data_IF_795398292419
#
_entry.id   IF_795398292419
#
_cell.length_a   1.000
_cell.length_b   1.000
_cell.length_c   1.000
_cell.angle_alpha   90.00
_cell.angle_beta   90.00
_cell.angle_gamma   90.00
#
_symmetry.space_group_name_H-M   'P 1'
#
loop_
_entity.id
_entity.type
_entity.pdbx_description
1 polymer ?
#
# COMPACT_ATOMS: atom_id res chain seq x y z
N UNK A 1 17.54 1.30 6.01
CA UNK A 1 17.06 1.50 6.70
C UNK A 1 15.51 1.99 6.66
N UNK A 2 14.42 1.27 7.27
CA UNK A 2 12.98 0.90 6.08
C UNK A 2 12.00 2.01 6.73
N UNK A 3 11.90 3.25 6.12
CA UNK A 3 11.11 3.93 6.23
C UNK A 3 9.31 4.06 6.02
N UNK A 4 9.02 2.56 5.38
CA UNK A 4 7.73 2.65 4.16
C UNK A 4 6.86 1.93 5.47
N UNK A 5 6.51 2.29 6.46
CA UNK A 5 5.03 2.17 6.65
C UNK A 5 4.23 2.82 5.78
N UNK A 6 3.58 1.80 4.89
CA UNK A 6 2.27 2.46 4.21
C UNK A 6 1.50 1.69 4.97
N UNK A 7 0.67 2.85 5.12
CA UNK A 7 -0.68 2.54 5.70
C UNK A 7 -1.75 1.74 4.48
N UNK A 8 -2.00 0.37 5.00
CA UNK A 8 -2.55 -0.28 4.50
C UNK A 8 -4.60 0.37 4.81
N UNK A 9 -4.87 0.69 4.23
CA UNK A 9 -6.65 1.58 4.40
C UNK A 9 -6.96 0.71 3.13
N UNK A 10 -7.88 -0.72 3.59
CA UNK A 10 -8.67 -1.44 2.93
C UNK A 10 -8.12 -1.49 1.51
N UNK A 11 -7.84 -3.23 2.00
CA UNK A 11 -7.75 -4.16 0.88
C UNK A 11 -9.12 -4.76 0.22
N UNK A 12 -9.77 -3.76 -0.28
CA UNK A 12 -10.99 -4.11 -1.51
C UNK A 12 -9.73 -3.85 -3.03
N UNK A 13 -9.70 -4.88 -2.35
CA UNK A 13 -8.78 -5.56 -4.42
C UNK A 13 -10.55 -5.52 -5.51
N UNK A 14 -10.53 -4.20 -5.92
CA UNK A 14 -11.37 -3.64 -7.28
C UNK A 14 -10.57 -4.44 -8.35
N UNK A 15 -11.76 -5.44 -8.47
CA UNK A 15 -11.71 -6.48 -9.53
C UNK A 15 -12.93 -5.93 -11.24
N UNK A 16 -11.81 -5.91 -12.02
CA UNK A 16 -13.07 -5.54 -13.37
C UNK A 16 -12.70 -6.70 -14.18
N UNK A 17 -13.75 -7.94 -14.44
CA UNK A 17 -13.61 -8.91 -15.60
C UNK A 17 -13.75 -8.43 -16.59
N UNK A 18 -13.32 -9.46 -17.56
CA UNK A 18 -13.29 -9.11 -18.92
C UNK A 18 -13.58 -10.56 -19.72
N UNK A 19 -14.66 -10.76 -20.74
CA UNK A 19 -15.24 -11.68 -21.58
C UNK A 19 -13.56 -12.29 -22.10
N UNK A 20 -13.73 -13.29 -22.63
CA UNK A 20 -12.90 -14.40 -23.36
C UNK A 20 -12.52 -13.67 -24.43
N UNK A 21 -10.51 -13.04 -24.67
CA UNK A 21 -10.23 -12.45 -25.80
C UNK A 21 -11.17 -11.16 -25.88
N UNK A 22 -11.09 -10.53 -24.71
CA UNK A 22 -11.75 -9.05 -24.92
C UNK A 22 -10.57 -8.41 -24.10
N UNK A 23 -10.53 -7.27 -24.56
CA UNK A 23 -9.38 -6.12 -23.52
C UNK A 23 -10.84 -5.16 -23.66
N UNK A 24 -11.92 -4.63 -23.82
CA UNK A 24 -12.80 -3.87 -23.51
C UNK A 24 -13.88 -3.95 -21.99
N UNK A 25 -13.47 -2.71 -21.75
CA UNK A 25 -14.42 -2.76 -20.41
C UNK A 25 -16.02 -2.55 -20.62
N UNK A 26 -16.65 -3.62 -20.14
CA UNK A 26 -18.31 -4.24 -20.20
C UNK A 26 -18.69 -4.04 -18.67
N UNK A 27 -19.60 -3.04 -18.76
CA UNK A 27 -20.30 -2.37 -17.23
C UNK A 27 -21.29 -3.52 -16.91
N UNK A 28 -22.00 -4.11 -17.63
CA UNK A 28 -23.25 -4.97 -17.60
C UNK A 28 -22.22 -6.75 -17.48
N UNK A 29 -21.08 -6.57 -17.83
CA UNK A 29 -19.77 -8.25 -17.25
C UNK A 29 -19.97 -8.28 -15.92
N UNK A 30 -20.15 -9.13 -15.33
CA UNK A 30 -19.98 -9.67 -14.28
C UNK A 30 -20.58 -8.77 -12.91
N UNK A 31 -19.79 -8.67 -11.73
CA UNK A 31 -19.83 -7.03 -10.92
C UNK A 31 -19.39 -5.84 -11.45
N UNK A 32 -19.14 -5.93 -12.67
CA UNK A 32 -18.33 -4.60 -13.47
C UNK A 32 -18.85 -3.25 -12.61
N UNK A 33 -20.22 -3.29 -13.24
CA UNK A 33 -20.53 -1.70 -12.95
C UNK A 33 -20.50 -1.31 -11.59
N UNK A 34 -20.56 -2.14 -10.07
CA UNK A 34 -19.93 -2.11 -8.87
C UNK A 34 -18.99 -1.42 -8.57
N UNK A 35 -18.37 -2.21 -9.28
CA UNK A 35 -16.86 -2.24 -9.26
C UNK A 35 -16.36 -0.75 -9.98
N UNK A 36 -16.58 -0.89 -11.03
CA UNK A 36 -16.02 0.52 -11.60
C UNK A 36 -16.79 1.96 -10.86
N UNK A 37 -18.17 1.97 -10.25
CA UNK A 37 -18.53 2.85 -9.72
C UNK A 37 -17.41 2.94 -8.41
N UNK A 38 -17.31 1.77 -7.73
CA UNK A 38 -16.72 2.00 -6.69
C UNK A 38 -15.17 3.04 -6.31
N UNK A 39 -14.51 2.16 -7.41
CA UNK A 39 -13.50 2.23 -7.94
C UNK A 39 -13.27 4.14 -8.52
N UNK A 40 -14.25 4.76 -9.27
CA UNK A 40 -14.09 6.15 -9.42
C UNK A 40 -14.24 6.83 -8.01
N UNK A 41 -15.47 6.47 -7.30
CA UNK A 41 -15.46 6.93 -6.09
C UNK A 41 -14.33 7.00 -4.90
N UNK A 42 -13.45 6.04 -4.90
CA UNK A 42 -12.36 5.79 -4.41
C UNK A 42 -11.22 6.67 -5.39
N UNK A 43 -11.39 6.73 -6.27
CA UNK A 43 -10.35 7.95 -6.87
C UNK A 43 -10.87 8.61 -6.74
N UNK A 44 -11.57 9.85 -7.03
CA UNK A 44 -12.21 11.09 -6.28
C UNK A 44 -11.73 11.51 -4.85
N UNK A 45 -11.60 10.42 -3.75
CA UNK A 45 -12.16 10.59 -2.76
C UNK A 45 -9.92 11.09 -2.43
N UNK A 46 -9.50 10.31 -3.14
CA UNK A 46 -8.19 10.45 -2.83
C UNK A 46 -7.50 11.82 -3.74
N UNK A 47 -8.44 11.79 -4.53
CA UNK A 47 -8.27 13.40 -5.44
C UNK A 47 -8.63 14.60 -4.24
N UNK A 48 -9.53 14.58 -3.75
CA UNK A 48 -9.83 15.42 -2.51
C UNK A 48 -9.07 15.80 -1.43
N UNK A 49 -8.32 14.68 -1.00
CA UNK A 49 -7.50 14.58 0.26
C UNK A 49 -6.61 15.35 0.25
N UNK A 50 -6.97 16.24 0.46
CA UNK A 50 -5.51 17.79 0.63
C UNK A 50 -4.02 17.04 1.44
N UNK A 51 -4.39 16.19 2.62
CA UNK A 51 -3.36 15.76 3.32
C UNK A 51 -2.42 14.55 2.68
N UNK A 52 -3.00 13.67 1.72
CA UNK A 52 -2.00 12.98 1.05
C UNK A 52 -1.31 13.33 -0.69
N UNK A 53 -0.27 13.22 -0.53
CA UNK A 53 0.24 12.77 -2.57
C UNK A 53 0.31 11.99 -2.67
N UNK A 54 -0.20 11.51 -3.71
CA UNK A 54 -0.17 10.41 -4.51
C UNK A 54 1.12 10.17 -5.28
N UNK A 55 1.91 9.24 -4.82
CA UNK A 55 3.16 9.00 -5.05
C UNK A 55 2.92 8.19 -6.80
N UNK A 56 1.78 7.00 -6.54
CA UNK A 56 1.44 6.26 -7.72
C UNK A 56 0.41 5.68 -7.94
N UNK A 57 -0.04 5.34 -9.14
CA UNK A 57 -1.45 4.05 -8.77
C UNK A 57 -0.90 3.20 -9.63
N UNK A 58 -0.63 1.75 -9.37
CA UNK A 58 -0.60 0.39 -9.36
C UNK A 58 -1.62 -0.22 -10.19
N UNK A 59 -1.49 -0.32 -11.20
CA UNK A 59 -2.73 -1.27 -12.04
C UNK A 59 -2.26 -2.41 -12.65
N UNK A 60 -3.12 -3.67 -12.36
CA UNK A 60 -2.17 -4.81 -12.69
C UNK A 60 -3.36 -5.52 -13.37
N UNK A 61 -2.89 -5.80 -14.89
CA UNK A 61 -3.55 -6.66 -15.71
C UNK A 61 -3.49 -8.19 -15.56
N UNK A 62 -4.34 -8.65 -15.88
CA UNK A 62 -4.11 -10.15 -15.97
C UNK A 62 -5.05 -10.88 -17.01
N UNK A 63 -4.42 -12.28 -17.65
CA UNK A 63 -4.15 -12.94 -18.01
C UNK A 63 -4.64 -14.53 -17.78
N UNK A 64 -5.91 -15.43 -18.13
CA UNK A 64 -5.62 -16.75 -17.93
C UNK A 64 -4.63 -17.74 -18.44
N UNK A 65 -3.68 -18.36 -17.97
CA UNK A 65 -2.93 -19.03 -18.43
C UNK A 65 -2.94 -20.04 -19.94
N UNK A 66 -4.09 -20.15 -20.33
CA UNK A 66 -4.45 -20.80 -21.69
C UNK A 66 -4.35 -19.97 -23.15
N UNK A 67 -2.94 -19.44 -23.05
CA UNK A 67 -2.67 -19.03 -24.47
C UNK A 67 -1.13 -19.42 -24.51
N UNK A 68 -0.23 -18.41 -25.19
CA UNK A 68 1.30 -18.41 -25.13
C UNK A 68 1.39 -17.03 -24.31
N UNK A 69 2.45 -17.43 -23.70
CA UNK A 69 3.05 -16.00 -22.48
C UNK A 69 3.17 -14.83 -23.10
N UNK A 70 3.60 -14.53 -24.16
CA UNK A 70 3.35 -13.56 -24.88
C UNK A 70 2.21 -12.39 -24.96
N UNK A 71 1.43 -13.46 -26.19
CA UNK A 71 -0.15 -13.62 -26.29
C UNK A 71 -0.75 -12.68 -24.63
N UNK A 72 -0.56 -13.57 -23.54
CA UNK A 72 -1.00 -13.29 -22.37
C UNK A 72 -0.74 -12.16 -21.78
N UNK A 73 0.67 -11.76 -22.32
CA UNK A 73 1.77 -10.58 -21.22
C UNK A 73 0.95 -9.54 -21.89
N UNK A 74 0.67 -9.20 -23.28
CA UNK A 74 -0.17 -8.74 -23.94
C UNK A 74 -1.31 -8.02 -24.12
N UNK A 75 -2.09 -9.34 -23.78
CA UNK A 75 -3.68 -9.10 -23.15
C UNK A 75 -4.05 -8.48 -22.15
N UNK A 76 -3.38 -8.93 -21.10
CA UNK A 76 -3.06 -8.47 -19.70
C UNK A 76 -2.90 -6.67 -19.30
N UNK A 77 -1.61 -6.35 -20.21
CA UNK A 77 -1.19 -5.22 -20.50
C UNK A 77 -2.19 -3.88 -20.85
N UNK A 78 -2.99 -4.71 -21.60
CA UNK A 78 -3.83 -3.50 -22.44
C UNK A 78 -5.23 -3.88 -22.36
N UNK A 79 -5.51 -4.65 -21.24
CA UNK A 79 -6.59 -4.71 -20.26
C UNK A 79 -6.20 -3.77 -18.86
N UNK A 80 -5.05 -3.69 -18.23
CA UNK A 80 -4.82 -2.81 -17.27
C UNK A 80 -4.88 -1.31 -18.01
N UNK A 81 -4.09 -1.27 -19.52
CA UNK A 81 -4.59 0.21 -19.83
C UNK A 81 -5.76 0.80 -20.29
N UNK A 82 -6.88 -0.38 -20.80
CA UNK A 82 -7.95 0.10 -20.77
C UNK A 82 -8.51 0.84 -19.51
N UNK A 83 -8.55 0.16 -18.72
CA UNK A 83 -8.93 0.71 -17.10
C UNK A 83 -8.30 2.01 -16.49
N UNK A 84 -6.82 2.61 -16.96
CA UNK A 84 -6.19 3.37 -17.23
C UNK A 84 -7.16 4.43 -17.47
N UNK A 85 -7.52 3.57 -18.73
CA UNK A 85 -8.11 5.17 -19.98
C UNK A 85 -9.42 5.01 -19.39
N UNK A 86 -10.02 4.25 -18.83
CA UNK A 86 -11.31 4.21 -18.24
C UNK A 86 -11.32 5.45 -16.84
N UNK A 87 -10.94 5.58 -16.12
CA UNK A 87 -10.28 6.55 -14.87
C UNK A 87 -9.46 7.81 -15.09
N UNK A 88 -9.18 8.12 -16.36
CA UNK A 88 -9.35 9.54 -17.03
C UNK A 88 -9.97 10.17 -17.08
N UNK A 89 -11.69 9.53 -16.38
CA UNK A 89 -12.97 10.33 -15.78
C UNK A 89 -12.71 11.28 -14.69
N UNK A 90 -12.12 10.57 -14.16
CA UNK A 90 -11.44 11.39 -12.51
C UNK A 90 -10.75 12.88 -12.62
N UNK A 91 -10.42 13.51 -11.40
CA UNK A 91 -9.30 14.18 -11.10
C UNK A 91 -7.94 13.99 -11.54
N UNK A 92 -7.95 12.76 -11.26
CA UNK A 92 -6.49 12.10 -11.05
C UNK A 92 -5.32 12.09 -12.78
N UNK A 93 -4.10 12.70 -12.51
CA UNK A 93 -3.46 13.42 -13.93
C UNK A 93 -3.31 11.71 -14.54
N UNK A 94 -3.30 11.51 -15.19
CA UNK A 94 -2.84 9.85 -15.89
C UNK A 94 -1.60 9.74 -15.94
N UNK A 95 -0.54 10.74 -15.22
CA UNK A 95 1.08 10.51 -14.72
C UNK A 95 1.01 9.95 -13.41
N UNK A 96 0.12 9.45 -12.65
CA UNK A 96 -0.15 8.84 -11.63
C UNK A 96 0.31 7.34 -11.71
N UNK A 97 -0.30 6.81 -13.15
CA UNK A 97 -0.61 5.68 -13.35
C UNK A 97 0.34 4.95 -13.88
N UNK A 98 0.46 3.53 -13.15
CA UNK A 98 1.97 2.45 -13.66
C UNK A 98 0.74 1.23 -13.53
N UNK A 99 1.29 0.73 -15.41
CA UNK A 99 0.34 -0.13 -15.79
C UNK A 99 1.84 -1.16 -15.50
N UNK A 100 0.90 -2.80 -14.49
CA UNK A 100 2.00 -3.78 -14.60
C UNK A 100 1.46 -4.82 -15.58
N UNK A 101 1.64 -5.91 -16.10
CA UNK A 101 0.96 -7.19 -16.74
C UNK A 101 1.47 -8.23 -15.19
N UNK A 102 0.58 -8.65 -14.98
CA UNK A 102 0.77 -10.04 -14.15
C UNK A 102 1.29 -10.97 -14.49
N UNK A 103 2.17 -11.66 -14.44
CA UNK A 103 2.97 -12.65 -14.45
C UNK A 103 2.59 -13.79 -13.68
N UNK A 104 2.10 -13.31 -12.80
CA UNK A 104 1.43 -13.95 -11.15
C UNK A 104 0.35 -14.86 -11.65
N UNK A 105 -0.77 -15.31 -12.65
CA UNK A 105 -1.56 -15.75 -12.99
C UNK A 105 -1.52 -17.52 -12.74
N UNK A 106 -0.20 -17.58 -12.90
CA UNK A 106 0.07 -18.99 -12.47
C UNK A 106 -0.37 -18.95 -10.60
N UNK A 107 0.53 -18.09 -9.98
CA UNK A 107 0.32 -17.90 -8.22
C UNK A 107 -1.22 -17.63 -8.23
N UNK A 108 -1.94 -17.12 -9.31
CA UNK A 108 -3.72 -17.20 -8.70
C UNK A 108 -3.86 -18.42 -8.91
N UNK A 109 -4.11 -19.16 -9.82
CA UNK A 109 -4.35 -20.53 -9.98
C UNK A 109 -3.54 -21.19 -9.27
N UNK A 110 -2.44 -21.41 -8.88
CA UNK A 110 -2.29 -22.21 -7.73
C UNK A 110 -3.39 -22.10 -6.65
N UNK A 111 -3.10 -21.04 -6.18
CA UNK A 111 -4.25 -20.32 -4.92
C UNK A 111 -5.52 -21.01 -5.33
N UNK A 112 -6.55 -20.83 -6.31
CA UNK A 112 -7.57 -21.40 -6.71
C UNK A 112 -8.02 -22.55 -6.27
N UNK A 113 -6.82 -23.40 -6.92
CA UNK A 113 -6.40 -24.98 -7.01
C UNK A 113 -6.82 -25.32 -5.21
N UNK A 114 -5.77 -24.76 -4.94
CA UNK A 114 -5.43 -24.84 -3.48
C UNK A 114 -6.66 -25.30 -2.07
N UNK A 115 -7.75 -23.88 -2.84
CA UNK A 115 -8.72 -23.98 -1.85
C UNK A 115 -9.87 -24.45 -2.19
N UNK A 116 -9.69 -25.11 -3.65
CA UNK A 116 -10.43 -26.21 -4.18
C UNK A 116 -10.78 -27.25 -3.77
N UNK A 117 -12.02 -28.32 -3.72
CA UNK A 117 -12.24 -29.72 -3.85
C UNK A 117 -12.06 -30.24 -4.99
N UNK A 118 -11.34 -29.83 -6.13
CA UNK A 118 -11.23 -30.59 -7.46
C UNK A 118 -10.38 -31.86 -7.40
N UNK A 119 -11.05 -32.69 -7.91
CA UNK A 119 -9.93 -33.58 -8.23
C UNK A 119 -8.57 -33.84 -8.45
N UNK A 120 -7.68 -34.55 -8.25
CA UNK A 120 -6.59 -34.43 -8.81
C UNK A 120 -5.88 -33.11 -8.60
N UNK A 121 -6.36 -31.97 -7.24
CA UNK A 121 -6.07 -31.29 -6.67
C UNK A 121 -3.82 -31.22 -6.51
N UNK A 122 -3.75 -32.14 -5.52
CA UNK A 122 -2.57 -32.82 -5.22
C UNK A 122 -1.83 -32.28 -6.48
N UNK A 123 -2.15 -33.46 -7.66
CA UNK A 123 -1.10 -33.56 -8.92
C UNK A 123 -1.24 -31.95 -9.20
N UNK A 124 -2.38 -31.53 -9.95
CA UNK A 124 -2.08 -30.18 -10.56
C UNK A 124 -1.48 -29.11 -9.96
N UNK A 125 -1.27 -29.01 -8.36
CA UNK A 125 -0.20 -28.33 -7.99
C UNK A 125 1.23 -28.59 -7.55
N UNK A 126 1.25 -29.88 -7.67
CA UNK A 126 2.41 -30.71 -7.98
C UNK A 126 3.50 -30.07 -9.10
N UNK A 127 2.44 -30.08 -10.32
CA UNK A 127 3.22 -29.59 -11.71
C UNK A 127 3.17 -28.14 -11.91
N UNK A 128 1.90 -27.25 -11.09
CA UNK A 128 2.36 -25.63 -10.90
C UNK A 128 3.28 -25.45 -10.31
N UNK A 129 3.91 -26.47 -9.15
CA UNK A 129 4.96 -25.71 -8.17
C UNK A 129 6.34 -26.61 -9.17
N UNK A 130 6.26 -27.33 -9.73
CA UNK A 130 7.68 -27.88 -10.14
C UNK A 130 7.72 -27.97 -11.43
N UNK A 131 7.16 -27.58 -12.48
CA UNK A 131 7.10 -27.86 -13.87
C UNK A 131 7.34 -26.20 -14.63
N UNK A 132 8.38 -26.03 -15.05
CA UNK A 132 8.45 -24.61 -15.78
C UNK A 132 7.60 -24.50 -16.59
N UNK A 133 7.22 -23.04 -17.07
CA UNK A 133 6.01 -22.08 -17.70
C UNK A 133 5.94 -22.74 -19.28
N UNK A 134 7.76 -23.21 -19.41
CA UNK A 134 7.93 -23.56 -20.78
C UNK A 134 9.19 -24.20 -20.78
N UNK A 135 9.09 -25.50 -21.26
CA UNK A 135 10.73 -26.30 -21.43
C UNK A 135 11.16 -26.25 -22.84
N UNK A 136 11.78 -25.59 -23.57
CA UNK A 136 12.50 -25.31 -24.74
C UNK A 136 13.13 -26.70 -25.14
N UNK A 137 13.67 -27.26 -24.24
CA UNK A 137 14.09 -28.95 -24.74
C UNK A 137 13.17 -30.34 -24.97
N UNK A 138 12.07 -30.44 -24.12
CA UNK A 138 11.10 -31.12 -24.12
C UNK A 138 9.72 -30.62 -24.88
N UNK A 139 9.79 -29.22 -25.19
CA UNK A 139 9.03 -28.86 -26.08
C UNK A 139 7.37 -28.69 -25.22
N UNK A 140 7.15 -28.60 -24.01
CA UNK A 140 6.32 -29.06 -23.49
C UNK A 140 6.81 -27.98 -22.30
N UNK A 141 5.22 -27.48 -21.84
CA UNK A 141 5.43 -26.72 -20.08
C UNK A 141 4.13 -26.86 -19.28
N UNK A 142 3.88 -26.46 -18.13
CA UNK A 142 3.16 -26.43 -17.37
C UNK A 142 1.52 -26.89 -17.51
N UNK A 143 1.37 -25.96 -18.88
CA UNK A 143 -0.13 -26.09 -19.49
C UNK A 143 0.16 -27.36 -20.06
N UNK A 144 0.81 -27.62 -20.98
CA UNK A 144 0.64 -28.68 -21.40
C UNK A 144 0.99 -30.15 -20.69
N UNK A 145 1.48 -29.94 -19.60
CA UNK A 145 1.13 -30.80 -18.61
C UNK A 145 0.01 -31.05 -18.11
N UNK A 146 -0.38 -29.82 -17.18
CA UNK A 146 -2.40 -30.01 -17.36
C UNK A 146 -3.26 -30.68 -18.06
N UNK A 147 -2.46 -30.44 -19.71
CA UNK A 147 -3.81 -30.97 -20.39
C UNK A 147 -3.88 -32.25 -20.71
N UNK A 148 -2.50 -32.90 -20.35
CA UNK A 148 -2.20 -33.93 -20.23
C UNK A 148 -2.68 -35.22 -19.03
N UNK A 149 -2.67 -34.52 -18.04
CA UNK A 149 -3.11 -35.07 -16.65
C UNK A 149 -4.10 -35.67 -16.29
N UNK A 150 -4.37 -36.79 -16.10
CA UNK A 150 -6.02 -37.53 -16.34
C UNK A 150 -7.05 -37.55 -17.30
N UNK A 151 -6.43 -37.37 -18.91
CA UNK A 151 -6.85 -37.44 -19.87
C UNK A 151 -7.38 -35.79 -20.30
N UNK A 152 -6.73 -35.07 -19.34
CA UNK A 152 -7.50 -33.92 -19.34
C UNK A 152 -8.32 -33.34 -18.42
N UNK A 153 -8.89 -33.79 -17.88
CA UNK A 153 -10.11 -33.47 -16.62
C UNK A 153 -9.99 -32.74 -16.28
N UNK A 154 -8.72 -32.31 -15.27
CA UNK A 154 -8.32 -31.04 -14.54
C UNK A 154 -8.30 -30.15 -14.98
N UNK A 155 -7.31 -29.82 -16.44
CA UNK A 155 -7.50 -28.91 -17.31
C UNK A 155 -9.04 -27.94 -17.71
N UNK A 156 -9.61 -28.92 -18.25
CA UNK A 156 -11.16 -28.85 -17.98
C UNK A 156 -11.76 -28.16 -17.12
N UNK A 157 -11.98 -28.52 -16.02
CA UNK A 157 -12.19 -28.32 -14.64
C UNK A 157 -11.64 -26.84 -14.37
N UNK A 158 -10.32 -26.40 -14.75
CA UNK A 158 -9.72 -25.50 -14.31
C UNK A 158 -10.30 -24.25 -15.70
N UNK A 159 -10.25 -24.42 -16.60
CA UNK A 159 -10.55 -23.59 -17.48
C UNK A 159 -12.39 -23.16 -17.60
N UNK A 160 -13.15 -23.91 -16.66
CA UNK A 160 -14.59 -23.74 -16.44
C UNK A 160 -14.93 -22.82 -15.29
N UNK A 161 -13.69 -23.10 -14.22
CA UNK A 161 -14.38 -22.81 -12.72
C UNK A 161 -13.26 -21.92 -12.22
N UNK A 162 -12.04 -21.56 -12.97
CA UNK A 162 -10.98 -20.72 -12.57
C UNK A 162 -10.16 -19.75 -13.26
N UNK A 163 -10.09 -20.08 -14.27
CA UNK A 163 -9.91 -19.59 -15.51
C UNK A 163 -10.39 -18.28 -15.83
N UNK A 164 -11.79 -18.24 -15.69
CA UNK A 164 -12.62 -16.70 -15.35
C UNK A 164 -12.14 -15.84 -14.58
N UNK A 165 -11.73 -16.09 -13.38
CA UNK A 165 -11.34 -15.30 -12.45
C UNK A 165 -9.95 -14.76 -12.74
N UNK A 166 -9.29 -15.15 -13.22
CA UNK A 166 -7.98 -15.09 -13.52
C UNK A 166 -8.02 -13.89 -15.02
N UNK A 167 -9.12 -13.69 -16.00
CA UNK A 167 -9.39 -12.55 -16.55
C UNK A 167 -9.73 -11.44 -16.14
N UNK A 168 -8.71 -10.41 -15.36
CA UNK A 168 -9.48 -9.65 -14.99
C UNK A 168 -8.32 -8.32 -15.39
N UNK A 169 -8.27 -7.33 -14.96
CA UNK A 169 -7.53 -5.59 -14.59
C UNK A 169 -6.78 -6.16 -13.58
N UNK A 170 -6.96 -7.00 -12.59
CA UNK A 170 -6.28 -7.09 -11.51
C UNK A 170 -6.22 -5.52 -10.40
N UNK A 171 -5.79 -5.90 -9.32
CA UNK A 171 -6.42 -4.65 -8.02
C UNK A 171 -5.26 -3.14 -8.88
N UNK A 172 -5.93 -2.27 -7.91
CA UNK A 172 -5.28 -0.97 -8.13
C UNK A 172 -4.72 -0.40 -6.60
N UNK A 173 -3.67 -0.51 -6.72
CA UNK A 173 -3.20 0.31 -5.35
C UNK A 173 -2.52 1.00 -5.49
N UNK A 174 -2.85 2.18 -4.22
CA UNK A 174 -1.85 3.61 -4.11
C UNK A 174 -1.23 3.54 -3.68
N UNK A 175 -0.30 4.38 -3.79
CA UNK A 175 1.30 4.98 -3.58
C UNK A 175 1.42 5.98 -2.61
N UNK A 176 1.15 6.27 -1.71
CA UNK A 176 1.56 7.97 -1.07
C UNK A 176 2.40 8.44 -1.32
N UNK A 177 3.04 9.27 -1.06
CA UNK A 177 3.70 9.74 -0.66
C UNK A 177 3.80 10.46 0.93
N UNK A 178 5.17 9.44 1.51
CA UNK A 178 4.87 10.13 2.70
C UNK A 178 5.11 11.38 3.20
N UNK A 179 4.19 12.09 3.40
CA UNK A 179 4.34 13.49 4.11
C UNK A 179 4.52 13.80 5.24
N UNK A 180 6.01 14.25 5.63
CA UNK A 180 6.26 14.27 7.13
C UNK A 180 5.36 15.22 7.84
N UNK A 181 4.60 14.61 8.92
CA UNK A 181 3.64 15.80 9.77
C UNK A 181 4.57 16.92 9.75
N UNK A 182 4.37 18.33 9.53
CA UNK A 182 4.88 19.26 9.85
C UNK A 182 5.52 19.38 11.12
N UNK A 183 4.75 19.03 11.65
CA UNK A 183 4.60 19.27 13.73
C UNK A 183 5.49 18.44 14.25
N UNK A 184 5.59 16.92 13.24
CA UNK A 184 6.89 16.05 14.00
C UNK A 184 7.88 16.58 12.90
N UNK A 185 8.20 16.91 11.78
CA UNK A 185 9.22 17.31 11.31
C UNK A 185 9.94 18.67 12.72
N UNK A 186 9.13 19.77 12.88
CA UNK A 186 9.61 20.66 13.82
C UNK A 186 9.56 19.67 15.18
N UNK A 187 9.58 19.23 15.68
CA UNK A 187 9.65 18.26 16.52
C UNK A 187 11.18 17.51 16.86
N UNK A 188 11.43 16.69 15.73
CA UNK A 188 12.67 16.26 15.66
C UNK A 188 13.90 17.53 15.32
N UNK A 189 13.61 18.16 14.24
CA UNK A 189 14.74 19.51 14.26
C UNK A 189 14.82 20.14 15.54
N UNK A 190 13.97 20.45 16.43
CA UNK A 190 13.80 21.06 17.64
C UNK A 190 14.54 19.96 18.73
N UNK A 191 14.55 18.77 18.57
CA UNK A 191 15.92 17.74 18.99
C UNK A 191 17.07 17.87 19.57
N UNK A 192 17.45 17.87 18.02
CA UNK A 192 18.56 18.19 17.26
C UNK A 192 19.21 19.51 17.38
N UNK A 193 18.18 20.62 17.73
CA UNK A 193 19.00 21.88 18.08
C UNK A 193 19.07 21.89 18.93
N UNK A 194 18.52 21.10 20.22
CA UNK A 194 18.36 20.63 21.80
C UNK A 194 19.79 20.05 22.32
N UNK A 195 20.31 19.27 21.51
CA UNK A 195 21.35 18.17 21.21
C UNK A 195 22.14 19.42 21.26
N UNK A 196 22.62 20.30 19.93
CA UNK A 196 23.76 21.03 19.95
C UNK A 196 23.56 22.30 20.86
N UNK A 197 22.58 22.29 21.57
CA UNK A 197 22.63 23.97 23.02
C UNK A 197 22.22 24.57 21.87
N UNK A 198 21.60 24.83 21.36
CA UNK A 198 21.19 25.94 20.24
C UNK A 198 19.22 25.97 21.23
N UNK A 199 19.40 26.55 22.11
CA UNK A 199 17.62 26.65 22.74
C UNK A 199 16.92 27.44 22.10
N UNK A 200 17.39 28.82 21.81
CA UNK A 200 16.71 29.81 21.26
C UNK A 200 15.79 29.32 19.97
N UNK A 201 17.14 28.82 19.21
CA UNK A 201 16.19 28.12 17.60
C UNK A 201 15.27 27.03 18.03
N UNK A 202 15.59 26.04 18.56
CA UNK A 202 14.73 25.04 19.39
C UNK A 202 13.26 25.86 19.42
N UNK A 203 13.37 26.88 20.45
CA UNK A 203 11.79 27.39 20.65
C UNK A 203 11.20 28.24 19.47
N UNK A 204 12.36 28.55 18.69
CA UNK A 204 11.52 29.35 17.08
C UNK A 204 10.94 28.17 16.26
N UNK A 205 11.74 27.27 16.62
CA UNK A 205 11.27 26.11 15.41
C UNK A 205 10.15 25.03 15.78
N UNK A 206 10.13 25.29 17.24
CA UNK A 206 8.45 24.85 18.16
C UNK A 206 7.48 25.77 17.77
N UNK A 207 7.68 27.14 17.48
CA UNK A 207 6.81 27.98 17.37
C UNK A 207 5.30 27.76 16.44
N UNK A 208 4.40 27.40 17.18
CA UNK A 208 2.66 27.50 16.68
C UNK A 208 2.53 25.81 16.46
N UNK A 209 3.60 24.93 16.89
CA UNK A 209 3.33 23.27 17.02
C UNK A 209 2.57 23.25 18.13
N UNK A 210 1.62 22.31 17.78
CA UNK A 210 0.60 21.51 18.98
C UNK A 210 0.77 20.81 18.99
N UNK A 211 1.50 19.82 19.08
CA UNK A 211 1.53 18.54 19.42
C UNK A 211 2.33 18.12 20.51
N UNK A 212 1.22 17.39 21.19
CA UNK A 212 1.61 16.79 22.66
C UNK A 212 2.96 17.13 23.21
N UNK A 213 4.32 16.65 22.46
CA UNK A 213 5.65 16.59 22.98
C UNK A 213 5.95 17.81 22.90
N UNK A 214 5.37 18.87 22.62
CA UNK A 214 6.10 20.10 21.80
C UNK A 214 6.54 21.10 22.89
N UNK A 215 5.64 20.95 23.96
CA UNK A 215 5.26 21.99 25.54
C UNK A 215 6.52 21.22 26.44
N UNK A 216 6.92 20.26 26.46
CA UNK A 216 7.96 19.74 26.90
C UNK A 216 9.07 19.95 26.27
N UNK A 217 9.03 19.95 24.92
CA UNK A 217 10.66 20.51 24.53
C UNK A 217 10.60 21.95 24.93
N UNK A 218 9.75 22.84 24.69
CA UNK A 218 10.01 23.48 25.21
C UNK A 218 9.96 24.22 26.76
N UNK A 219 9.77 23.24 27.09
CA UNK A 219 10.24 23.25 28.90
C UNK A 219 11.71 23.06 28.90
N UNK A 220 12.09 22.21 28.50
CA UNK A 220 13.71 21.98 28.26
C UNK A 220 14.52 23.03 28.02
N UNK A 221 13.94 24.00 27.07
CA UNK A 221 14.51 25.25 26.61
C UNK A 221 14.66 25.94 27.13
N UNK A 222 13.69 26.64 28.08
CA UNK A 222 13.60 27.43 28.97
C UNK A 222 14.27 27.17 30.34
N UNK A 223 14.46 25.88 30.32
CA UNK A 223 15.11 25.37 31.73
C UNK A 223 16.59 25.07 32.04
N UNK A 224 17.06 25.29 30.29
CA UNK A 224 18.35 25.27 30.13
C UNK A 224 18.65 27.02 29.91
N UNK A 225 17.89 27.95 29.70
CA UNK A 225 17.96 29.31 29.44
C UNK A 225 17.40 29.67 30.88
N UNK A 226 17.87 29.01 31.51
CA UNK A 226 17.42 29.50 33.22
C UNK A 226 15.81 29.68 34.13
N UNK A 227 14.68 29.59 32.79
CA UNK A 227 13.80 30.67 33.38
C UNK A 227 12.94 29.29 33.69
N UNK A 228 13.03 28.98 34.95
CA UNK A 228 12.44 27.31 35.69
C UNK A 228 11.28 27.73 36.23
N UNK A 229 10.39 28.61 36.28
CA UNK A 229 8.80 28.89 36.57
C UNK A 229 8.17 28.34 34.91
N UNK A 230 8.60 29.39 33.88
CA UNK A 230 8.61 29.26 32.42
C UNK A 230 8.45 27.08 32.19
N UNK A 231 9.72 27.11 32.45
CA UNK A 231 9.83 25.35 32.23
C UNK A 231 8.94 24.74 33.36
N UNK A 232 8.85 24.79 34.22
CA UNK A 232 7.59 24.05 35.38
C UNK A 232 6.42 24.07 34.70
N UNK A 233 5.83 25.12 34.35
CA UNK A 233 4.34 25.41 33.57
C UNK A 233 4.52 24.51 32.53
N UNK A 234 5.23 24.90 31.36
CA UNK A 234 5.04 23.51 30.15
C UNK A 234 5.41 22.35 30.66
N UNK A 235 6.30 21.59 31.81
CA UNK A 235 6.56 20.45 31.94
C UNK A 235 4.76 19.87 32.07
N UNK A 236 4.14 20.90 33.17
CA UNK A 236 3.02 20.46 34.14
C UNK A 236 1.58 20.14 32.82
N UNK A 237 1.99 20.88 31.61
CA UNK A 237 1.12 20.84 30.85
C UNK A 237 1.10 19.88 29.61
N UNK A 238 2.49 19.43 29.42
CA UNK A 238 2.77 18.58 28.71
C UNK A 238 2.49 16.87 29.65
N UNK A 239 2.60 17.04 30.89
CA UNK A 239 2.41 15.91 31.84
C UNK A 239 0.40 15.64 31.76
N UNK A 240 -0.05 16.87 31.73
CA UNK A 240 -1.46 16.82 31.49
C UNK A 240 -1.80 16.34 30.55
N UNK A 241 -0.86 16.91 29.43
CA UNK A 241 -1.39 16.06 27.68
C UNK A 241 -0.85 14.91 27.33
N UNK A 242 -0.01 14.07 28.41
CA UNK A 242 -0.01 12.44 28.57
C UNK A 242 1.70 12.48 28.16
N UNK A 243 2.77 13.41 27.94
CA UNK A 243 3.69 13.32 27.17
C UNK A 243 4.77 12.21 28.42
N UNK A 244 5.21 11.02 29.02
CA UNK A 244 6.21 10.37 29.53
C UNK A 244 7.04 11.10 30.00
N UNK A 245 7.83 11.35 28.62
CA UNK A 245 9.05 12.39 29.35
C UNK A 245 8.73 13.83 30.04
N UNK A 246 7.73 14.73 30.19
CA UNK A 246 7.69 15.31 30.92
C UNK A 246 7.61 15.55 32.52
N UNK A 247 7.41 14.08 32.94
CA UNK A 247 6.71 14.00 34.12
C UNK A 247 8.37 13.64 34.59
N UNK A 248 9.27 13.29 34.57
CA UNK A 248 10.68 12.77 34.69
C UNK A 248 11.31 14.33 34.42
N UNK A 249 11.31 15.17 33.36
CA UNK A 249 11.68 16.38 33.05
C UNK A 249 11.37 16.89 34.45
N UNK A 250 10.38 17.50 35.18
CA UNK A 250 9.81 18.03 35.88
C UNK A 250 9.69 17.32 37.24
N UNK A 251 10.54 16.32 37.19
CA UNK A 251 10.85 16.19 38.84
C UNK A 251 12.03 16.33 39.05
N UNK A 252 13.18 16.09 37.98
CA UNK A 252 14.23 16.65 37.34
C UNK A 252 14.52 18.41 37.61
N UNK A 253 13.76 18.68 37.19
CA UNK A 253 13.68 20.62 37.64
C UNK A 253 13.26 20.77 38.88
N UNK A 254 12.47 20.24 39.86
CA UNK A 254 12.01 20.37 41.24
C UNK A 254 13.57 19.98 41.86
N UNK A 255 13.72 18.60 41.48
CA UNK A 255 15.32 18.42 42.59
C UNK A 255 16.58 19.58 42.24
N UNK A 256 17.10 20.19 41.19
CA UNK A 256 17.50 20.94 41.18
C UNK A 256 16.95 22.12 41.87
N UNK A 257 15.96 22.78 42.02
CA UNK A 257 15.70 23.96 42.84
C UNK A 257 15.46 23.50 44.13
N UNK A 258 15.64 22.76 44.47
CA UNK A 258 15.60 21.80 46.05
C UNK A 258 16.86 22.28 46.29
N UNK A 259 17.93 21.48 45.67
CA UNK A 259 19.63 21.42 46.21
C UNK A 259 20.33 23.36 45.95
N UNK A 260 19.54 24.12 45.19
CA UNK A 260 19.90 25.72 45.03
C UNK A 260 19.12 26.29 46.08
N UNK A 261 18.39 25.78 47.00
CA UNK A 261 18.09 26.25 48.02
C UNK A 261 18.70 26.22 49.46
#
# INVERSE_FOLDING_TARGET
MDGQRGHNKDEATLVVYFPVGSVRVVPEFENNRANLEHLLSVLDKIAEDKNSRIAKILVVGSASPDGSAELNARIAANRAQVLVDYTSRTRLSPSYFEVKNDQESWRFLRRLVADSDMDSRQQVLHIIDTAPVWDAKKKVGRLGLLMKLNGGKPYHYMKQHFFPKLRNAGYIKVFYEAQPDPELLSLNKAIDLLQAEQYAQALHTLQGNTHFRADNLRGVCHMMNGDTEKARTLFQKAVAAGDPQAAENLKQLEELLNRSR
#
